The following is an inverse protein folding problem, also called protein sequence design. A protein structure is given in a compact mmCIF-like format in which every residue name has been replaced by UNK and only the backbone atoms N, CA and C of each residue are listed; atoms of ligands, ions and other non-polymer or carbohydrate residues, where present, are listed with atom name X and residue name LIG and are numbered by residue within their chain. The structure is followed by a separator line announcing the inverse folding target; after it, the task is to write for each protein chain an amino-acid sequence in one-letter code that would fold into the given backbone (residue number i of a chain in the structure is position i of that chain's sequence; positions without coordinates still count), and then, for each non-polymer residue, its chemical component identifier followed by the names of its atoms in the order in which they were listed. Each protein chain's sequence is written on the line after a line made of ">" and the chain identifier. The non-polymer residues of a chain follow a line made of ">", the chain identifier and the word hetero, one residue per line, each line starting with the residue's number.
data_IF_474035059156
#
_entry.id   IF_474035059156
#
_cell.length_a   1.000
_cell.length_b   1.000
_cell.length_c   1.000
_cell.angle_alpha   90.00
_cell.angle_beta   90.00
_cell.angle_gamma   90.00
#
_symmetry.space_group_name_H-M   'P 1'
#
loop_
_entity.id
_entity.type
_entity.pdbx_description
1 polymer ?
#
# COMPACT_ATOMS: atom_id res chain seq x y z
N UNK A 1 27.52 -5.76 -1.96
CA UNK A 1 25.69 -5.75 -2.61
C UNK A 1 24.93 -4.13 -2.11
N UNK A 2 25.01 -3.71 -3.35
CA UNK A 2 24.60 -2.44 -3.37
C UNK A 2 23.25 -2.72 -4.07
N UNK A 3 21.91 -3.09 -3.34
CA UNK A 3 21.08 -3.37 -4.43
C UNK A 3 18.94 -2.94 -4.02
N UNK A 4 19.39 -2.22 -2.34
CA UNK A 4 18.56 -1.72 -1.75
C UNK A 4 17.50 -0.73 -2.51
N UNK A 5 17.79 -0.05 -3.55
CA UNK A 5 16.49 0.73 -4.04
C UNK A 5 16.13 -0.08 -5.72
N UNK A 6 17.16 -0.93 -6.24
CA UNK A 6 16.46 -1.66 -7.07
C UNK A 6 15.26 -2.81 -6.58
N UNK A 7 15.61 -3.34 -5.50
CA UNK A 7 15.19 -4.30 -5.08
C UNK A 7 13.14 -3.88 -4.35
N UNK A 8 13.84 -2.60 -3.66
CA UNK A 8 12.40 -1.85 -3.20
C UNK A 8 11.43 -1.81 -4.92
N UNK A 9 12.33 -1.12 -5.96
CA UNK A 9 10.94 -1.00 -7.23
C UNK A 9 10.74 -2.15 -7.56
N UNK A 10 11.36 -3.32 -7.38
CA UNK A 10 10.81 -4.98 -8.03
C UNK A 10 10.25 -5.71 -7.37
N UNK A 11 9.94 -5.57 -5.88
CA UNK A 11 9.12 -5.88 -4.76
C UNK A 11 7.68 -5.38 -5.43
N UNK A 12 7.80 -3.86 -4.99
CA UNK A 12 6.79 -2.82 -4.93
C UNK A 12 5.95 -3.49 -6.30
N UNK A 13 6.76 -3.53 -7.71
CA UNK A 13 5.91 -3.80 -9.04
C UNK A 13 5.50 -5.49 -8.75
N UNK A 14 6.33 -6.38 -8.22
CA UNK A 14 5.48 -7.66 -7.80
C UNK A 14 4.34 -7.37 -7.19
N UNK A 15 4.29 -7.12 -6.48
CA UNK A 15 3.06 -6.67 -5.69
C UNK A 15 1.62 -5.34 -6.15
N UNK A 16 1.73 -5.70 -7.35
CA UNK A 16 0.95 -4.70 -8.19
C UNK A 16 1.08 -3.05 -7.81
N UNK A 17 2.02 -2.50 -7.26
CA UNK A 17 1.89 -1.44 -7.17
C UNK A 17 2.35 -0.64 -8.15
N UNK A 18 1.61 0.77 -8.57
CA UNK A 18 2.57 2.17 -9.05
C UNK A 18 3.27 2.77 -7.97
N UNK A 19 4.10 3.36 -9.22
CA UNK A 19 4.83 4.14 -7.89
C UNK A 19 4.26 5.15 -7.17
N UNK A 20 3.01 6.11 -7.68
CA UNK A 20 2.38 6.80 -6.82
C UNK A 20 1.67 6.66 -5.81
N UNK A 21 0.68 5.38 -5.98
CA UNK A 21 0.43 4.44 -4.87
C UNK A 21 0.79 4.84 -3.93
N UNK A 22 2.48 3.28 -4.15
CA UNK A 22 3.21 2.98 -3.31
C UNK A 22 3.76 4.05 -2.00
N UNK A 23 4.00 5.26 -3.31
CA UNK A 23 4.72 6.11 -2.43
C UNK A 23 3.40 6.73 -0.96
N UNK A 24 2.19 6.97 -1.26
CA UNK A 24 1.44 7.62 -0.63
C UNK A 24 1.11 6.41 0.27
N UNK A 25 0.96 5.14 -0.16
CA UNK A 25 0.79 4.21 1.33
C UNK A 25 1.77 4.17 2.20
N UNK A 26 3.20 5.09 1.58
CA UNK A 26 4.90 4.49 2.29
C UNK A 26 4.42 5.99 3.22
N UNK A 27 3.93 7.13 2.61
CA UNK A 27 3.45 8.27 3.46
C UNK A 27 5.48 8.82 2.83
N UNK A 28 5.19 8.88 1.86
CA UNK A 28 6.34 10.09 1.31
C UNK A 28 6.40 10.48 -0.19
N UNK A 29 6.58 11.49 -1.05
CA UNK A 29 6.57 11.69 -2.21
C UNK A 29 7.09 10.87 -3.16
N UNK A 30 6.36 10.95 -4.41
CA UNK A 30 6.66 9.95 -5.72
C UNK A 30 8.16 10.04 -6.34
N UNK A 31 8.30 11.39 -5.86
CA UNK A 31 9.67 12.14 -6.40
C UNK A 31 10.84 11.45 -5.47
N UNK A 32 10.49 11.21 -4.18
CA UNK A 32 11.40 10.82 -3.13
C UNK A 32 11.72 9.46 -3.49
N UNK A 33 10.48 8.82 -3.46
CA UNK A 33 10.46 7.06 -3.78
C UNK A 33 11.56 6.79 -5.04
N UNK A 34 11.27 7.89 -6.07
CA UNK A 34 11.82 7.79 -7.31
C UNK A 34 13.21 7.79 -7.37
N UNK A 35 13.85 8.64 -6.68
CA UNK A 35 14.99 8.81 -5.97
C UNK A 35 16.08 8.22 -4.99
N UNK A 36 14.95 7.12 -4.35
CA UNK A 36 14.93 6.04 -3.89
C UNK A 36 15.45 4.80 -4.38
N UNK A 37 14.45 4.47 -5.21
CA UNK A 37 14.12 3.17 -6.48
C UNK A 37 15.85 3.17 -7.29
N UNK A 38 15.92 4.53 -7.55
CA UNK A 38 17.17 4.81 -8.29
C UNK A 38 18.27 5.11 -7.84
N UNK A 39 18.43 4.99 -6.41
CA UNK A 39 19.87 5.04 -5.61
C UNK A 39 20.10 5.83 -5.50
N UNK A 40 19.77 7.14 -6.20
CA UNK A 40 19.76 8.73 -5.92
C UNK A 40 19.40 9.12 -4.62
N UNK A 41 18.74 8.93 -3.99
CA UNK A 41 18.70 9.04 -2.49
C UNK A 41 19.17 7.88 -1.14
N UNK A 42 19.45 8.62 -0.07
CA UNK A 42 19.26 7.00 1.03
C UNK A 42 18.54 7.95 1.94
N UNK A 43 16.98 7.12 1.88
CA UNK A 43 16.21 7.16 2.95
C UNK A 43 16.84 6.51 4.44
N UNK A 44 16.27 7.45 5.62
CA UNK A 44 16.07 7.25 6.90
C UNK A 44 16.11 6.05 7.48
N UNK A 45 15.76 5.54 8.36
CA UNK A 45 15.72 4.29 8.67
C UNK A 45 14.32 3.96 9.15
N UNK A 46 13.45 5.00 9.53
CA UNK A 46 11.81 5.05 9.62
C UNK A 46 11.34 5.16 8.14
N UNK A 47 11.57 5.97 7.28
CA UNK A 47 11.25 5.22 5.94
C UNK A 47 11.56 3.74 5.31
N UNK A 48 12.67 3.83 5.48
CA UNK A 48 12.85 2.62 5.10
C UNK A 48 12.35 0.97 5.80
N UNK A 49 11.87 1.57 7.47
CA UNK A 49 11.10 0.37 8.15
C UNK A 49 9.29 0.91 7.43
N UNK A 50 8.83 1.70 7.05
CA UNK A 50 7.29 2.02 6.63
C UNK A 50 7.39 1.41 5.22
N UNK A 51 8.67 1.45 4.22
CA UNK A 51 8.83 0.82 3.05
C UNK A 51 8.73 -0.84 3.03
N UNK A 52 9.63 -1.22 4.15
CA UNK A 52 9.64 -2.74 4.30
C UNK A 52 7.98 -3.48 5.10
N UNK A 53 7.15 -2.47 5.54
CA UNK A 53 6.19 -3.17 6.38
C UNK A 53 4.98 -2.91 4.91
N UNK A 54 5.28 -1.83 4.20
CA UNK A 54 4.27 -1.82 3.06
C UNK A 54 4.19 -3.18 2.25
N UNK A 55 5.95 -3.23 1.87
CA UNK A 55 6.07 -4.94 0.92
C UNK A 55 5.64 -5.81 1.51
N UNK A 56 5.42 -6.24 3.39
CA UNK A 56 5.13 -7.39 3.79
C UNK A 56 3.92 -7.39 3.72
N UNK A 57 3.19 -6.44 3.28
CA UNK A 57 1.60 -6.85 3.30
C UNK A 57 0.84 -6.89 1.90
N UNK A 58 2.01 -7.53 0.78
CA UNK A 58 0.74 -8.11 -0.20
C UNK A 58 1.56 -9.67 -0.36
N UNK A 59 0.68 -10.49 -0.02
CA UNK A 59 -0.87 -10.57 -0.71
C UNK A 59 -1.86 -10.43 0.22
N UNK A 60 -2.14 -10.18 1.65
CA UNK A 60 -2.90 -10.40 2.67
C UNK A 60 -4.48 -9.15 2.70
N UNK A 61 -3.83 -7.98 2.18
CA UNK A 61 -4.15 -6.38 2.50
C UNK A 61 -5.28 -6.44 1.54
N UNK A 62 -5.07 -6.84 0.33
CA UNK A 62 -6.55 -7.32 -0.56
C UNK A 62 -7.69 -7.18 -0.25
N UNK A 63 -7.45 -8.81 0.78
CA UNK A 63 -8.89 -9.20 0.79
C UNK A 63 -8.97 -8.89 2.36
N UNK A 64 -8.39 -8.44 3.14
CA UNK A 64 -8.45 -8.03 4.23
C UNK A 64 -9.55 -6.95 3.99
N UNK A 65 -8.85 -6.03 3.07
CA UNK A 65 -9.76 -4.29 2.78
C UNK A 65 -11.00 -5.07 1.78
N UNK A 66 -11.14 -6.17 0.98
CA UNK A 66 -12.50 -6.28 0.50
C UNK A 66 -13.31 -7.20 1.11
N UNK A 67 -12.99 -7.57 2.42
CA UNK A 67 -14.04 -7.97 3.42
C UNK A 67 -14.54 -6.73 4.09
N UNK A 68 -13.96 -5.92 4.92
CA UNK A 68 -14.70 -4.72 5.44
C UNK A 68 -15.54 -3.74 4.28
N UNK A 69 -15.44 -3.21 3.37
CA UNK A 69 -16.00 -3.21 2.33
C UNK A 69 -17.15 -3.83 1.54
N UNK A 70 -17.21 -5.24 2.22
CA UNK A 70 -18.57 -5.84 2.23
C UNK A 70 -19.46 -6.12 3.20
N UNK A 71 -19.51 -5.57 4.47
CA UNK A 71 -20.23 -5.91 5.75
C UNK A 71 -20.86 -4.52 6.36
N UNK A 72 -21.67 -3.64 5.31
CA UNK A 72 -22.25 -1.91 5.68
C UNK A 72 -23.53 -1.85 4.72
N UNK A 73 -23.92 -3.27 4.28
CA UNK A 73 -24.89 -3.10 3.72
C UNK A 73 -26.01 -4.20 3.98
N UNK A 74 -26.27 -4.70 5.17
CA UNK A 74 -27.40 -5.56 5.65
C UNK A 74 -28.04 -4.76 7.65
N UNK A 75 -28.50 -4.10 7.10
CA UNK A 75 -29.54 -3.33 7.77
C UNK A 75 -30.81 -3.25 7.24
N UNK A 76 -31.76 -4.25 7.18
CA UNK A 76 -32.78 -4.04 6.97
C UNK A 76 -33.76 -3.32 8.20
N UNK A 77 -33.99 -2.10 7.38
CA UNK A 77 -35.18 -1.57 8.20
C UNK A 77 -36.21 -1.84 6.95
N UNK A 78 -37.21 -2.99 7.33
CA UNK A 78 -38.34 -3.42 6.86
C UNK A 78 -39.53 -2.19 7.50
N UNK A 79 -39.46 -1.41 7.06
CA UNK A 79 -40.78 -0.44 6.72
C UNK A 79 -42.00 -0.65 5.90
N UNK A 80 -42.51 -1.74 6.49
CA UNK A 80 -44.06 -1.98 5.52
C UNK A 80 -44.76 -1.03 6.08
N UNK A 81 -45.62 -0.45 5.35
CA UNK A 81 -46.37 0.40 5.67
C UNK A 81 -48.21 -0.27 6.39
N UNK A 82 -48.44 0.43 7.48
CA UNK A 82 -49.17 -0.11 8.59
C UNK A 82 -50.37 1.11 8.63
N UNK A 83 -51.74 1.36 8.03
CA UNK A 83 -52.38 1.49 8.18
C UNK A 83 -53.56 2.34 7.01
#
# INVERSE_FOLDING_TARGET
>A
MQARGRTIRRRREECGFNLTAFAHLVGISPSYLSRIENEKSRPGPDVLKRIALALQSAPDVRDAIAKIARHETEGSDDDSPGG
#
